data_IF_766789917244
#
_entry.id   IF_766789917244
#
_cell.length_a   1.000
_cell.length_b   1.000
_cell.length_c   1.000
_cell.angle_alpha   90.00
_cell.angle_beta   90.00
_cell.angle_gamma   90.00
#
_symmetry.space_group_name_H-M   'P 1'
#
loop_
_entity.id
_entity.type
_entity.pdbx_description
1 polymer ?
#
# COMPACT_ATOMS: atom_id res chain seq x y z
N UNK A 1 17.21 6.73 32.93
CA UNK A 1 15.83 6.26 33.02
C UNK A 1 14.32 6.07 31.92
N UNK A 2 14.46 5.26 30.96
CA UNK A 2 14.05 5.69 29.95
C UNK A 2 12.28 5.03 30.34
N UNK A 3 11.57 5.83 29.83
CA UNK A 3 10.02 5.75 29.79
C UNK A 3 9.78 4.18 28.97
N UNK A 4 9.25 3.01 29.33
CA UNK A 4 9.34 2.16 27.88
C UNK A 4 7.58 3.28 27.26
N UNK A 5 7.83 3.33 26.16
CA UNK A 5 6.81 3.69 25.36
C UNK A 5 5.54 2.25 25.38
N UNK A 6 4.35 2.80 26.75
CA UNK A 6 3.37 2.03 26.63
C UNK A 6 3.09 1.71 24.95
N UNK A 7 2.41 0.94 24.04
CA UNK A 7 2.17 0.95 23.03
C UNK A 7 0.96 1.26 22.78
N UNK A 8 0.49 2.46 22.30
CA UNK A 8 -1.31 2.92 22.29
C UNK A 8 -1.74 1.72 22.05
N UNK A 9 -3.33 1.50 22.43
CA UNK A 9 -4.40 0.71 22.57
C UNK A 9 -4.91 0.84 21.09
N UNK A 10 -4.52 -0.60 19.91
CA UNK A 10 -5.04 0.19 18.73
C UNK A 10 -6.18 0.60 18.85
N UNK A 11 -6.57 1.33 17.86
CA UNK A 11 -8.43 1.62 18.18
C UNK A 11 -9.28 0.95 17.69
N UNK A 12 -10.40 0.87 18.40
CA UNK A 12 -11.55 -0.04 18.02
C UNK A 12 -12.66 0.08 16.87
N UNK A 13 -12.76 -0.76 16.76
CA UNK A 13 -14.04 -0.82 15.43
C UNK A 13 -14.50 0.94 15.52
N UNK A 14 -15.56 1.35 16.76
CA UNK A 14 -16.01 2.29 17.01
C UNK A 14 -15.25 3.57 16.73
N UNK A 15 -13.94 3.62 16.82
CA UNK A 15 -13.21 4.83 16.67
C UNK A 15 -12.66 4.78 15.44
N UNK A 16 -12.49 3.75 14.66
CA UNK A 16 -12.56 3.80 13.40
C UNK A 16 -13.48 4.23 12.58
N UNK A 17 -14.89 3.15 12.62
CA UNK A 17 -16.13 3.43 12.26
C UNK A 17 -16.30 5.34 12.28
N UNK A 18 -16.28 5.70 13.07
CA UNK A 18 -16.30 7.18 13.95
C UNK A 18 -15.44 8.41 12.49
N UNK A 19 -13.73 8.04 12.40
CA UNK A 19 -13.12 8.00 11.37
C UNK A 19 -13.46 8.16 10.16
N UNK A 20 -13.97 6.94 9.48
CA UNK A 20 -15.01 6.80 8.44
C UNK A 20 -15.91 7.89 8.06
N UNK A 21 -16.55 8.17 8.60
CA UNK A 21 -18.15 8.60 8.84
C UNK A 21 -17.35 10.45 8.62
N UNK A 22 -16.48 10.48 9.36
CA UNK A 22 -15.82 12.22 9.15
C UNK A 22 -15.43 12.32 7.82
N UNK A 23 -14.61 11.00 7.00
CA UNK A 23 -14.54 11.38 5.67
C UNK A 23 -15.23 11.29 4.96
N UNK A 24 -16.64 10.98 5.24
CA UNK A 24 -17.78 10.98 4.53
C UNK A 24 -18.11 9.00 3.76
N UNK A 25 -17.46 8.24 4.38
CA UNK A 25 -16.99 7.03 3.74
C UNK A 25 -18.65 6.26 4.14
N UNK A 26 -19.27 6.53 5.61
CA UNK A 26 -19.99 6.15 6.09
C UNK A 26 -20.91 7.34 6.17
N UNK A 27 -22.26 7.39 5.63
CA UNK A 27 -23.20 8.71 5.58
C UNK A 27 -23.73 8.44 6.98
N UNK A 28 -23.68 7.91 7.95
CA UNK A 28 -24.18 8.35 9.59
C UNK A 28 -22.82 6.86 10.02
N UNK A 29 -22.65 7.14 11.29
CA UNK A 29 -22.10 6.10 12.65
C UNK A 29 -22.18 4.98 12.73
N UNK A 30 -22.21 3.94 11.91
CA UNK A 30 -23.00 2.52 12.34
C UNK A 30 -23.39 2.87 13.57
N UNK A 31 -24.56 1.92 13.98
CA UNK A 31 -24.66 1.76 16.05
C UNK A 31 -23.90 0.38 16.39
N UNK A 32 -23.71 0.60 17.49
CA UNK A 32 -22.59 -0.54 18.32
C UNK A 32 -23.12 -1.76 18.07
N UNK A 33 -25.02 -2.09 18.10
CA UNK A 33 -25.40 -3.19 17.64
C UNK A 33 -25.15 -3.86 16.56
N UNK A 34 -24.92 -3.14 14.89
CA UNK A 34 -24.36 -3.02 14.06
C UNK A 34 -22.83 -3.74 14.02
N UNK A 35 -22.42 -3.00 14.73
CA UNK A 35 -20.57 -3.31 14.58
C UNK A 35 -20.64 -4.55 15.31
N UNK A 36 -21.23 -5.21 16.22
CA UNK A 36 -21.48 -6.06 16.87
C UNK A 36 -21.81 -7.77 16.08
N UNK A 37 -22.79 -7.16 15.36
CA UNK A 37 -23.45 -8.28 14.08
C UNK A 37 -22.76 -8.24 13.20
N UNK A 38 -21.57 -7.31 12.95
CA UNK A 38 -20.43 -7.34 11.48
C UNK A 38 -19.24 -8.16 12.15
N UNK A 39 -19.17 -7.84 13.41
CA UNK A 39 -17.73 -8.69 14.16
C UNK A 39 -17.94 -10.15 14.27
N UNK A 40 -19.29 -10.70 14.35
CA UNK A 40 -19.80 -11.73 14.43
C UNK A 40 -19.42 -12.34 13.11
N UNK A 41 -20.09 -11.53 11.71
CA UNK A 41 -20.09 -11.91 10.95
C UNK A 41 -18.52 -12.39 9.71
N UNK A 42 -17.72 -11.53 10.29
CA UNK A 42 -15.88 -11.61 9.90
C UNK A 42 -15.40 -12.19 10.56
N UNK A 43 -15.54 -13.02 11.67
CA UNK A 43 -15.20 -13.56 12.60
C UNK A 43 -14.27 -13.02 13.61
N UNK A 44 -15.17 -11.63 14.36
CA UNK A 44 -14.65 -11.73 15.18
C UNK A 44 -14.07 -10.03 15.52
N UNK A 45 -14.23 -9.45 16.70
CA UNK A 45 -14.28 -7.99 16.41
C UNK A 45 -12.41 -7.67 16.07
N UNK A 46 -11.23 -7.99 16.39
CA UNK A 46 -10.28 -7.98 15.73
C UNK A 46 -9.91 -7.84 14.41
N UNK A 47 -10.84 -8.88 13.60
CA UNK A 47 -11.10 -9.17 12.61
C UNK A 47 -11.55 -7.88 11.85
N UNK A 48 -13.03 -7.38 12.44
CA UNK A 48 -13.26 -6.20 12.34
C UNK A 48 -12.55 -5.18 12.11
N UNK A 49 -12.01 -4.87 13.29
CA UNK A 49 -11.04 -3.73 13.26
C UNK A 49 -10.08 -3.57 12.09
N UNK A 50 -9.33 -5.39 11.80
CA UNK A 50 -8.57 -4.76 10.63
C UNK A 50 -8.82 -4.06 9.40
N UNK A 51 -10.66 -4.88 9.14
CA UNK A 51 -11.30 -4.74 7.87
C UNK A 51 -11.13 -3.04 8.05
N UNK A 52 -12.27 -2.33 8.93
CA UNK A 52 -12.40 -1.29 8.74
C UNK A 52 -11.04 -0.06 9.06
N UNK A 53 -10.19 -0.36 9.40
CA UNK A 53 -8.68 0.09 9.46
C UNK A 53 -8.35 0.32 8.01
N UNK A 54 -8.45 -0.91 7.24
CA UNK A 54 -7.86 -1.08 6.17
C UNK A 54 -8.97 -0.02 5.06
N UNK A 55 -10.01 0.04 5.50
CA UNK A 55 -10.76 0.76 4.27
C UNK A 55 -10.45 2.43 4.70
N UNK A 56 -10.52 2.07 6.22
CA UNK A 56 -9.68 3.96 6.19
C UNK A 56 -9.41 4.60 5.71
N UNK A 57 -7.82 3.41 5.47
CA UNK A 57 -6.64 3.86 4.69
C UNK A 57 -7.15 3.95 3.45
N UNK A 58 -7.98 2.95 2.81
CA UNK A 58 -8.61 3.38 1.26
C UNK A 58 -9.14 4.02 1.22
N UNK A 59 -9.70 4.91 2.08
CA UNK A 59 -10.55 6.04 2.22
C UNK A 59 -9.37 7.32 2.36
N UNK A 60 -8.38 7.00 2.96
CA UNK A 60 -7.52 8.13 3.18
C UNK A 60 -6.62 8.41 1.53
N UNK A 61 -6.16 7.15 0.70
CA UNK A 61 -5.31 7.28 -0.39
C UNK A 61 -6.27 7.91 -1.47
N UNK A 62 -7.88 7.45 -1.26
CA UNK A 62 -8.65 8.69 -2.36
C UNK A 62 -8.68 9.88 -2.46
N UNK A 63 -8.84 10.36 -0.74
CA UNK A 63 -8.85 11.79 -0.46
C UNK A 63 -7.26 12.56 -0.83
N UNK A 64 -6.55 11.94 -0.65
CA UNK A 64 -4.79 12.12 -1.29
C UNK A 64 -5.06 12.46 -3.00
N UNK A 65 -5.29 11.15 -3.11
CA UNK A 65 -5.24 11.62 -4.94
C UNK A 65 -6.14 12.69 -5.25
N UNK A 66 -6.92 12.43 -4.78
CA UNK A 66 -8.25 13.88 -5.29
C UNK A 66 -7.57 15.07 -4.69
N UNK A 67 -6.71 15.51 -3.63
CA UNK A 67 -6.00 16.42 -3.00
C UNK A 67 -5.28 17.02 -3.89
N UNK A 68 -4.05 15.87 -4.62
CA UNK A 68 -3.20 15.87 -4.99
C UNK A 68 -3.09 16.04 -6.55
N UNK A 69 -4.25 16.11 -7.24
CA UNK A 69 -4.47 16.30 -8.22
C UNK A 69 -4.74 17.69 -8.54
N UNK A 70 -5.36 17.93 -7.39
CA UNK A 70 -6.53 19.61 -7.12
C UNK A 70 -4.91 20.43 -7.37
N UNK A 71 -3.74 20.03 -6.33
CA UNK A 71 -2.86 21.01 -6.22
C UNK A 71 -1.85 20.81 -7.62
N UNK A 72 -1.80 19.94 -8.60
CA UNK A 72 -1.19 19.79 -9.63
C UNK A 72 -2.04 20.88 -11.01
N UNK A 73 -3.23 20.68 -10.56
CA UNK A 73 -3.89 21.61 -11.25
C UNK A 73 -3.64 22.97 -11.00
N UNK A 74 -4.10 23.58 -9.75
CA UNK A 74 -3.38 24.98 -9.43
C UNK A 74 -1.95 25.29 -9.49
N UNK A 75 -1.09 24.19 -9.89
CA UNK A 75 0.13 24.41 -10.37
C UNK A 75 1.07 24.42 -9.75
N UNK A 76 1.11 23.31 -8.75
CA UNK A 76 1.77 22.81 -7.70
C UNK A 76 3.11 22.52 -8.47
N UNK A 77 4.56 22.84 -8.07
CA UNK A 77 5.44 22.14 -8.35
C UNK A 77 5.80 21.05 -7.87
N UNK A 78 7.28 20.31 -7.83
CA UNK A 78 7.68 18.97 -7.26
C UNK A 78 8.01 19.20 -6.03
N UNK A 79 8.45 20.74 -5.22
CA UNK A 79 8.45 20.92 -3.93
C UNK A 79 7.53 20.69 -3.04
N UNK A 80 6.03 21.63 -3.29
CA UNK A 80 4.85 21.39 -2.80
C UNK A 80 4.27 19.79 -3.17
N UNK A 81 4.65 19.16 -3.90
CA UNK A 81 4.12 17.80 -4.35
C UNK A 81 4.92 16.88 -2.89
N UNK A 82 6.75 17.03 -2.78
CA UNK A 82 7.42 16.10 -1.79
C UNK A 82 6.65 16.76 -0.72
N UNK A 83 6.70 18.34 -0.23
CA UNK A 83 6.43 18.20 1.29
C UNK A 83 4.13 17.29 1.68
N UNK A 84 3.52 17.20 0.58
CA UNK A 84 2.45 16.79 0.90
C UNK A 84 2.45 15.30 1.29
N UNK A 85 3.77 14.65 0.10
CA UNK A 85 3.40 13.30 0.66
C UNK A 85 4.41 12.58 1.63
N UNK A 86 5.68 13.84 2.05
CA UNK A 86 6.06 13.46 3.57
C UNK A 86 5.00 13.42 4.17
N UNK A 87 4.28 14.09 4.57
CA UNK A 87 3.33 13.92 5.43
C UNK A 87 2.70 12.06 6.21
N UNK A 88 2.50 11.65 4.78
CA UNK A 88 2.06 10.09 4.80
C UNK A 88 3.13 9.55 6.14
N UNK A 89 4.26 9.54 5.92
CA UNK A 89 5.56 9.34 6.71
C UNK A 89 5.20 10.18 8.19
N UNK A 90 5.19 11.05 8.68
CA UNK A 90 4.74 12.22 9.68
C UNK A 90 3.84 11.51 10.76
N UNK A 91 2.45 11.53 9.39
CA UNK A 91 1.07 11.13 10.19
C UNK A 91 1.15 9.44 10.68
N UNK A 92 1.68 8.70 9.55
CA UNK A 92 2.23 7.28 10.44
C UNK A 92 2.67 7.03 11.74
N UNK A 93 3.54 8.24 12.29
CA UNK A 93 4.01 8.25 13.56
C UNK A 93 5.67 7.11 13.44
N UNK A 94 5.98 7.02 12.41
CA UNK A 94 6.86 5.65 12.58
C UNK A 94 8.02 6.24 12.43
N UNK A 95 9.06 5.66 13.35
CA UNK A 95 10.49 5.63 13.07
C UNK A 95 10.93 5.24 11.95
N UNK A 96 12.83 5.31 11.31
CA UNK A 96 12.77 4.76 10.45
C UNK A 96 12.69 3.40 9.99
N UNK A 97 12.40 2.17 10.80
CA UNK A 97 12.39 1.48 10.93
C UNK A 97 10.54 1.03 10.54
N UNK A 98 9.96 1.76 11.59
CA UNK A 98 8.68 1.65 11.04
C UNK A 98 7.94 2.35 9.53
N UNK A 99 9.15 3.47 9.04
CA UNK A 99 8.65 3.42 7.41
C UNK A 99 9.53 2.50 6.77
N UNK A 100 10.04 1.57 6.81
CA UNK A 100 10.58 0.37 6.32
C UNK A 100 8.86 -0.81 6.42
N UNK A 101 8.38 -0.74 7.49
CA UNK A 101 7.32 -1.25 7.72
C UNK A 101 5.99 -0.97 6.76
N UNK A 102 5.77 -0.08 6.69
CA UNK A 102 4.70 0.76 6.11
C UNK A 102 4.76 0.70 4.87
N UNK A 103 5.80 1.08 4.04
CA UNK A 103 6.29 0.63 2.71
C UNK A 103 6.12 -0.94 2.53
N UNK A 104 6.10 -1.71 3.45
CA UNK A 104 6.50 -3.06 2.93
C UNK A 104 5.16 -3.50 3.11
N UNK A 105 4.11 -2.81 3.76
CA UNK A 105 3.04 -3.50 4.13
C UNK A 105 1.84 -2.53 2.28
N UNK A 106 2.30 -1.49 2.22
CA UNK A 106 1.54 -1.14 1.26
C UNK A 106 1.99 -1.95 0.04
N UNK A 107 3.58 -2.26 -0.14
CA UNK A 107 3.59 -2.80 -1.34
C UNK A 107 3.08 -4.16 -1.27
N UNK A 108 2.48 -4.67 -0.26
CA UNK A 108 2.10 -5.91 -0.25
C UNK A 108 0.52 -6.01 -0.57
N UNK A 109 -0.07 -4.98 -0.67
CA UNK A 109 -1.30 -4.72 -1.02
C UNK A 109 -1.24 -4.65 -2.55
N UNK A 110 -0.17 -3.70 -3.38
CA UNK A 110 0.00 -3.89 -4.88
C UNK A 110 0.33 -4.79 -5.06
N UNK A 111 1.37 -5.44 -4.53
CA UNK A 111 2.19 -7.13 -4.85
C UNK A 111 0.74 -7.67 -5.36
N UNK A 112 -0.52 -8.25 -3.91
CA UNK A 112 -1.79 -9.11 -4.30
C UNK A 112 -2.55 -8.48 -5.62
N UNK A 113 -2.55 -7.28 -5.64
CA UNK A 113 -3.32 -7.54 -6.55
C UNK A 113 -3.07 -7.39 -8.22
N UNK A 114 -1.81 -7.00 -8.26
CA UNK A 114 -1.07 -7.05 -9.77
C UNK A 114 -0.31 -9.22 -9.78
N UNK A 115 -0.07 -9.68 -8.66
CA UNK A 115 -0.30 -10.83 -8.64
C UNK A 115 -1.37 -11.51 -9.01
N UNK A 116 -2.40 -11.16 -8.51
CA UNK A 116 -3.54 -11.93 -8.62
C UNK A 116 -4.16 -11.51 -10.53
N UNK A 117 -4.23 -10.38 -10.60
CA UNK A 117 -4.55 -9.98 -11.88
C UNK A 117 -3.36 -10.22 -13.06
N UNK A 118 -2.16 -11.03 -12.95
CA UNK A 118 -1.16 -11.74 -13.80
C UNK A 118 -1.69 -12.60 -13.70
N UNK A 119 -2.09 -13.70 -12.92
CA UNK A 119 -2.88 -15.46 -12.39
C UNK A 119 -3.96 -16.12 -13.57
N UNK A 120 -4.86 -14.68 -13.50
CA UNK A 120 -6.43 -14.90 -14.20
C UNK A 120 -6.07 -14.21 -15.74
N UNK A 121 -5.58 -12.91 -15.87
CA UNK A 121 -5.47 -12.17 -17.14
C UNK A 121 -4.48 -12.65 -18.16
N UNK A 122 -3.16 -13.43 -17.74
CA UNK A 122 -1.72 -13.40 -18.07
C UNK A 122 -1.53 -12.05 -18.79
N UNK A 123 -2.04 -10.70 -18.35
CA UNK A 123 -1.63 -9.96 -18.46
C UNK A 123 -0.14 -9.77 -18.26
N UNK A 124 0.92 -9.14 -19.68
CA UNK A 124 1.96 -9.30 -19.25
C UNK A 124 3.03 -7.84 -18.62
N UNK A 125 2.20 -7.09 -18.89
CA UNK A 125 2.43 -6.04 -17.60
C UNK A 125 2.14 -6.06 -16.06
N UNK A 126 0.82 -7.02 -16.08
CA UNK A 126 0.94 -7.91 -14.83
C UNK A 126 1.94 -8.66 -14.26
N UNK A 127 2.24 -9.31 -15.07
CA UNK A 127 3.68 -10.27 -15.06
C UNK A 127 4.47 -9.32 -14.82
N UNK A 128 4.98 -8.43 -14.94
CA UNK A 128 6.16 -7.60 -14.61
C UNK A 128 6.04 -6.88 -13.68
N UNK A 129 5.07 -6.71 -13.41
CA UNK A 129 4.37 -5.75 -12.49
C UNK A 129 3.96 -6.47 -10.64
N UNK A 130 3.81 -7.75 -10.93
CA UNK A 130 3.43 -8.58 -10.15
C UNK A 130 5.09 -9.15 -9.33
N UNK A 131 6.56 -8.97 -10.34
CA UNK A 131 7.77 -9.27 -10.15
C UNK A 131 8.15 -8.75 -9.71
N UNK A 132 8.64 -7.54 -10.18
CA UNK A 132 8.64 -5.73 -9.14
C UNK A 132 8.38 -5.57 -8.58
N UNK A 133 6.99 -5.89 -7.83
CA UNK A 133 6.63 -5.60 -6.71
C UNK A 133 7.02 -6.57 -5.76
N UNK A 134 7.35 -7.94 -5.73
CA UNK A 134 7.74 -9.01 -4.69
C UNK A 134 9.00 -8.95 -4.64
N UNK A 135 10.02 -8.26 -5.74
CA UNK A 135 11.59 -7.68 -5.21
C UNK A 135 11.36 -7.00 -4.37
N UNK A 136 9.93 -6.00 -4.57
CA UNK A 136 10.38 -4.66 -3.81
C UNK A 136 9.66 -4.99 -2.24
N UNK A 137 8.84 -6.12 -2.27
CA UNK A 137 8.67 -6.38 -0.67
C UNK A 137 9.51 -7.30 -0.14
N UNK A 138 10.40 -7.87 -0.44
CA UNK A 138 10.96 -8.40 -0.39
C UNK A 138 12.59 -7.67 0.03
N UNK A 139 12.68 -6.87 -0.49
CA UNK A 139 14.02 -5.96 -0.14
C UNK A 139 13.22 -4.87 0.73
N UNK A 140 12.32 -4.43 1.09
CA UNK A 140 12.15 -3.90 2.11
C UNK A 140 11.52 -4.25 3.37
N UNK A 141 11.62 -6.00 3.72
CA UNK A 141 11.41 -6.90 4.36
C UNK A 141 13.29 -6.91 4.76
N UNK A 142 14.35 -6.78 4.08
CA UNK A 142 15.41 -7.12 4.07
C UNK A 142 16.37 -5.40 5.25
N UNK A 143 15.37 -4.09 4.90
CA UNK A 143 15.57 -3.43 5.20
C UNK A 143 15.10 -3.46 6.39
N UNK A 144 14.10 -3.97 6.97
CA UNK A 144 13.98 -3.96 8.57
C UNK A 144 14.40 -4.77 9.16
N UNK A 145 15.59 -5.29 8.81
CA UNK A 145 16.73 -6.19 9.80
C UNK A 145 18.00 -5.09 9.93
N UNK A 146 17.65 -4.84 11.73
CA UNK A 146 18.45 -4.13 12.02
C UNK A 146 19.79 -4.33 12.77
N UNK A 147 19.91 -6.08 12.50
CA UNK A 147 21.27 -6.11 13.32
C UNK A 147 21.69 -7.36 12.96
N UNK A 148 22.91 -8.10 12.85
CA UNK A 148 23.21 -9.41 12.97
C UNK A 148 22.83 -10.40 14.20
N UNK A 149 22.30 -10.15 15.14
CA UNK A 149 21.91 -10.78 16.47
C UNK A 149 20.14 -10.77 15.62
N UNK A 150 19.69 -9.77 14.82
CA UNK A 150 18.28 -10.27 14.17
C UNK A 150 18.31 -11.68 13.86
N UNK A 151 16.70 -12.39 14.12
CA UNK A 151 16.74 -13.64 13.49
C UNK A 151 16.81 -13.79 12.38
N UNK A 152 16.18 -13.39 11.72
CA UNK A 152 16.03 -13.06 10.24
C UNK A 152 17.41 -12.80 9.60
N UNK A 153 18.28 -12.41 10.31
CA UNK A 153 19.81 -11.65 9.16
C UNK A 153 20.22 -13.14 8.76
N UNK A 154 20.25 -14.10 9.40
CA UNK A 154 20.34 -15.23 8.52
C UNK A 154 20.10 -15.78 7.00
N UNK A 155 18.45 -15.31 6.73
CA UNK A 155 17.67 -15.69 5.81
C UNK A 155 17.94 -14.51 4.81
N UNK A 156 18.70 -13.42 4.97
CA UNK A 156 18.70 -12.05 4.16
C UNK A 156 19.51 -11.98 3.02
N UNK A 157 20.64 -13.28 2.73
CA UNK A 157 21.33 -13.61 1.60
C UNK A 157 20.41 -14.04 0.79
N UNK A 158 19.59 -15.11 1.33
CA UNK A 158 18.95 -16.14 0.04
C UNK A 158 17.48 -15.17 -0.47
N UNK A 159 17.39 -14.58 0.49
CA UNK A 159 15.96 -13.21 0.42
C UNK A 159 16.40 -12.02 -0.92
N UNK A 160 17.94 -11.88 -0.46
CA UNK A 160 18.07 -11.23 -2.04
C UNK A 160 18.75 -11.96 -3.25
N UNK A 161 18.94 -13.27 -3.47
CA UNK A 161 18.82 -14.20 -4.32
C UNK A 161 17.54 -14.29 -4.75
N UNK A 162 16.31 -13.96 -4.06
CA UNK A 162 14.93 -14.18 -4.78
C UNK A 162 14.92 -12.97 -4.98
N UNK A 163 15.21 -12.06 -4.87
CA UNK A 163 15.30 -10.02 -4.93
C UNK A 163 15.33 -10.18 -6.66
N UNK A 164 16.80 -10.50 -6.64
CA UNK A 164 17.19 -11.05 -8.03
C UNK A 164 16.29 -11.64 -8.88
N UNK A 165 16.23 -12.56 -9.01
CA UNK A 165 15.13 -13.69 -9.59
C UNK A 165 14.02 -13.06 -9.95
N UNK A 166 13.51 -12.38 -9.09
CA UNK A 166 12.21 -11.80 -9.60
C UNK A 166 12.37 -10.48 -10.34
N UNK A 167 13.61 -9.91 -10.02
CA UNK A 167 13.73 -8.64 -11.10
C UNK A 167 14.29 -9.22 -12.28
N UNK A 168 14.97 -10.41 -12.65
CA UNK A 168 15.64 -11.06 -13.94
C UNK A 168 14.11 -11.47 -14.54
N UNK A 169 13.21 -12.26 -14.14
CA UNK A 169 12.07 -12.36 -14.33
C UNK A 169 11.07 -11.47 -14.80
N UNK A 170 11.14 -10.35 -14.16
CA UNK A 170 10.60 -9.10 -14.43
C UNK A 170 10.74 -8.64 -15.48
N UNK A 171 12.47 -8.28 -15.97
CA UNK A 171 13.32 -7.86 -17.10
C UNK A 171 12.83 -9.01 -18.40
N UNK A 172 12.84 -9.92 -18.19
CA UNK A 172 12.51 -11.15 -19.04
C UNK A 172 11.05 -10.99 -19.56
N UNK A 173 10.02 -10.45 -18.98
CA UNK A 173 8.50 -10.69 -18.99
C UNK A 173 8.53 -9.08 -19.80
N UNK A 174 9.35 -7.87 -19.63
CA UNK A 174 9.22 -6.68 -20.04
C UNK A 174 10.05 -6.81 -21.71
N UNK A 175 11.00 -7.80 -21.98
CA UNK A 175 11.86 -7.75 -22.98
C UNK A 175 10.82 -8.73 -23.85
N UNK A 176 9.70 -9.08 -23.55
CA UNK A 176 9.17 -10.57 -24.36
C UNK A 176 7.46 -9.56 -24.67
N UNK A 177 7.53 -8.56 -24.30
CA UNK A 177 6.48 -7.70 -24.55
C UNK A 177 6.73 -7.33 -26.42
N UNK A 178 5.37 -7.34 -26.75
CA UNK A 178 5.37 -7.01 -28.41
C UNK A 178 5.62 -5.73 -27.91
N UNK A 179 6.52 -4.74 -29.05
CA UNK A 179 7.00 -3.39 -28.89
C UNK A 179 5.32 -2.78 -29.38
N UNK A 180 4.93 -1.83 -28.31
CA UNK A 180 4.01 -1.13 -28.38
C UNK A 180 4.23 -0.07 -29.76
N UNK A 181 3.14 -0.45 -30.84
CA UNK A 181 3.34 0.68 -32.08
C UNK A 181 2.69 1.75 -31.49
N UNK A 182 3.15 3.17 -31.72
CA UNK A 182 2.86 4.34 -31.03
C UNK A 182 1.58 4.59 -31.68
N UNK A 183 0.80 3.60 -32.48
CA UNK A 183 -0.70 3.65 -32.61
C UNK A 183 -1.64 3.19 -31.53
N UNK A 184 -1.38 3.05 -30.85
CA UNK A 184 -2.69 2.23 -29.84
C UNK A 184 -2.91 3.12 -28.66
N UNK A 185 -2.37 5.06 -28.60
CA UNK A 185 -3.01 5.58 -27.99
C UNK A 185 -3.20 6.96 -28.53
N UNK A 186 -3.53 7.12 -30.41
CA UNK A 186 -3.53 8.13 -30.41
C UNK A 186 -4.99 8.17 -30.97
N UNK A 187 -5.99 7.48 -31.16
CA UNK A 187 -7.37 7.67 -31.80
C UNK A 187 -7.97 8.62 -30.81
N UNK A 188 -7.85 9.50 -30.72
CA UNK A 188 -8.32 10.41 -29.82
C UNK A 188 -8.60 11.75 -30.03
N UNK A 189 -8.26 11.82 -31.44
CA UNK A 189 -8.32 13.50 -31.81
C UNK A 189 -9.62 13.55 -32.27
N UNK A 190 -10.56 14.70 -31.80
CA UNK A 190 -11.92 15.42 -32.21
C UNK A 190 -11.91 16.06 -33.38
N UNK A 191 -11.74 15.58 -34.71
CA UNK A 191 -12.50 16.03 -35.98
C UNK A 191 -13.28 17.20 -35.47
N UNK A 192 -12.90 18.66 -35.66
CA UNK A 192 -13.29 20.04 -35.70
C UNK A 192 -14.54 19.86 -36.58
#
# INVERSE_FOLDING_TARGET
MTAHDHPHPAPTPTEIAAAMTALGIYAQQPAPEELEQQAVAVGGEHVLAAVLANALYGASIGTGMVTEGNMLEAGAGSGEMALAREQVFKASGADWTGVMGLLHWQTGHVWSVLKNTSEEERDPLGIVGAHASNALLTLLSCMSVTGADDPRAADVPADLERVRADLVAAVEALDALPAFGAGAFSDGAPTA
#
